data_IF_389191966331
#
_entry.id   IF_389191966331
#
_cell.length_a   1.000
_cell.length_b   1.000
_cell.length_c   1.000
_cell.angle_alpha   90.00
_cell.angle_beta   90.00
_cell.angle_gamma   90.00
#
_symmetry.space_group_name_H-M   'P 1'
#
loop_
_entity.id
_entity.type
_entity.pdbx_description
1 polymer ?
#
# COMPACT_ATOMS: atom_id res chain seq x y z
N UNK A 1 26.39 -16.17 52.61
CA UNK A 1 25.76 -17.23 51.61
C UNK A 1 24.38 -16.78 51.53
N UNK A 2 24.20 -15.83 50.74
CA UNK A 2 24.20 -15.50 48.99
C UNK A 2 22.49 -16.64 49.35
N UNK A 3 21.48 -15.79 49.08
CA UNK A 3 20.11 -16.28 48.13
C UNK A 3 19.53 -14.93 47.47
N UNK A 4 20.20 -14.32 46.56
CA UNK A 4 19.15 -13.14 45.56
C UNK A 4 17.82 -13.72 45.00
N UNK A 5 16.91 -13.59 45.30
CA UNK A 5 16.14 -13.71 44.24
C UNK A 5 15.73 -13.04 43.61
N UNK A 6 16.12 -13.09 42.17
CA UNK A 6 16.05 -12.64 41.10
C UNK A 6 14.55 -12.59 40.42
N UNK A 7 13.63 -11.54 40.70
CA UNK A 7 12.71 -11.01 39.95
C UNK A 7 13.01 -10.68 38.42
N UNK A 8 13.21 -12.15 37.52
CA UNK A 8 13.27 -11.93 36.40
C UNK A 8 12.16 -11.40 36.09
N UNK A 9 12.04 -9.89 35.25
CA UNK A 9 11.50 -9.34 34.40
C UNK A 9 11.78 -10.15 32.87
N UNK A 10 10.39 -10.49 32.51
CA UNK A 10 10.34 -10.66 31.31
C UNK A 10 8.61 -10.00 31.01
N UNK A 11 8.66 -8.50 31.00
CA UNK A 11 7.84 -8.05 29.99
C UNK A 11 7.74 -8.22 28.69
N UNK A 12 6.95 -9.13 27.90
CA UNK A 12 7.37 -9.70 26.76
C UNK A 12 6.07 -8.99 25.94
N UNK A 13 6.26 -7.13 25.76
CA UNK A 13 5.99 -6.53 24.93
C UNK A 13 6.00 -7.08 23.80
N UNK A 14 5.10 -7.50 23.46
CA UNK A 14 4.33 -8.04 22.11
C UNK A 14 4.45 -6.80 21.57
N UNK A 15 5.59 -6.43 20.98
CA UNK A 15 5.69 -5.60 20.03
C UNK A 15 5.26 -5.99 18.36
N UNK A 16 3.64 -6.12 18.22
CA UNK A 16 3.00 -5.91 17.34
C UNK A 16 4.23 -5.76 15.69
N UNK A 17 4.81 -6.47 15.26
CA UNK A 17 5.55 -6.13 13.79
C UNK A 17 4.43 -5.88 13.03
N UNK A 18 4.23 -4.34 13.38
CA UNK A 18 3.38 -3.73 12.00
C UNK A 18 4.07 -4.08 10.93
N UNK A 19 3.52 -4.05 9.89
CA UNK A 19 3.88 -4.42 8.44
C UNK A 19 3.59 -2.28 8.23
N UNK A 20 5.54 -2.37 8.23
CA UNK A 20 5.94 -1.03 7.49
C UNK A 20 4.75 -0.43 6.80
N UNK A 21 4.53 0.89 7.17
CA UNK A 21 4.11 1.79 5.48
C UNK A 21 5.09 3.50 5.94
N UNK A 22 5.15 3.85 4.13
CA UNK A 22 5.01 5.30 4.88
C UNK A 22 4.28 6.15 3.40
N UNK A 23 3.84 7.14 4.04
CA UNK A 23 2.82 8.20 3.34
C UNK A 23 3.24 9.53 3.28
N UNK A 24 3.03 10.56 2.34
CA UNK A 24 2.93 11.91 2.33
C UNK A 24 1.93 12.35 2.06
N UNK A 25 1.99 13.39 2.26
CA UNK A 25 0.59 14.82 2.10
C UNK A 25 0.76 14.44 0.88
N UNK A 26 -0.37 14.45 0.08
CA UNK A 26 -0.68 14.58 -1.40
C UNK A 26 -1.89 15.12 -2.41
N UNK A 27 -1.71 15.35 -3.07
CA UNK A 27 -3.00 15.65 -3.77
C UNK A 27 -3.24 14.72 -5.20
N UNK A 28 -4.41 14.10 -5.07
CA UNK A 28 -5.03 13.55 -6.61
C UNK A 28 -5.88 14.38 -7.35
N UNK A 29 -5.26 13.56 -8.64
CA UNK A 29 -5.65 13.83 -10.28
C UNK A 29 -5.73 12.79 -10.99
N UNK A 30 -6.40 13.58 -11.99
CA UNK A 30 -6.69 12.47 -13.09
C UNK A 30 -7.32 11.16 -12.79
N UNK A 31 -7.89 11.13 -11.74
CA UNK A 31 -8.44 9.56 -11.17
C UNK A 31 -9.69 8.77 -12.51
N UNK A 32 -9.71 7.67 -12.21
CA UNK A 32 -10.56 7.08 -13.12
C UNK A 32 -10.14 5.45 -13.05
N UNK A 33 -11.53 4.94 -13.17
CA UNK A 33 -11.58 2.92 -13.51
C UNK A 33 -12.23 2.74 -12.36
N UNK A 34 -12.80 1.74 -12.24
CA UNK A 34 -14.03 1.03 -11.38
C UNK A 34 -13.28 -0.50 -11.31
N UNK A 35 -14.46 -1.47 -10.41
CA UNK A 35 -14.61 -2.52 -10.19
C UNK A 35 -12.76 -2.85 -9.40
N UNK A 36 -12.35 -2.34 -8.75
CA UNK A 36 -11.06 -2.37 -8.41
C UNK A 36 -9.59 -2.34 -9.25
N UNK A 37 -9.80 -1.75 -10.40
CA UNK A 37 -8.90 -1.13 -11.38
C UNK A 37 -8.74 0.39 -11.59
N UNK A 38 -8.22 0.76 -11.13
CA UNK A 38 -8.20 2.27 -11.04
C UNK A 38 -6.56 2.99 -11.54
N UNK A 39 -6.76 4.06 -11.81
CA UNK A 39 -5.62 4.84 -12.46
C UNK A 39 -5.64 6.45 -11.98
N UNK A 40 -4.80 6.89 -10.81
CA UNK A 40 -4.85 8.49 -11.13
C UNK A 40 -3.42 8.92 -10.66
N UNK A 41 -3.29 10.18 -11.08
CA UNK A 41 -1.91 11.02 -10.48
C UNK A 41 -1.84 11.43 -9.67
N UNK A 42 -0.71 11.02 -8.41
CA UNK A 42 0.03 11.88 -7.20
C UNK A 42 0.36 12.96 -7.29
N UNK A 43 0.45 13.89 -6.61
CA UNK A 43 1.29 14.85 -6.74
C UNK A 43 1.44 15.12 -5.14
N UNK A 44 2.85 14.75 -4.38
CA UNK A 44 3.24 15.26 -3.17
C UNK A 44 3.03 16.61 -3.00
N UNK A 45 3.15 16.72 -1.56
CA UNK A 45 2.99 18.34 -1.23
C UNK A 45 4.35 18.30 0.19
N UNK A 46 5.30 19.36 0.35
CA UNK A 46 6.07 19.95 0.61
C UNK A 46 7.33 19.37 0.71
N UNK A 47 8.54 18.84 1.21
CA UNK A 47 9.75 18.70 0.88
C UNK A 47 10.26 17.26 0.72
N UNK A 48 9.73 16.50 1.84
CA UNK A 48 9.91 15.03 1.47
C UNK A 48 9.15 14.23 0.45
N UNK A 49 9.57 13.65 -0.36
CA UNK A 49 9.03 12.52 -1.30
C UNK A 49 9.06 11.19 -0.50
N UNK A 50 8.34 10.21 -1.31
CA UNK A 50 8.13 8.75 -0.90
C UNK A 50 8.95 7.94 -0.94
N UNK A 51 9.50 8.42 -2.13
CA UNK A 51 10.89 7.60 -2.65
C UNK A 51 11.84 8.46 -3.24
N UNK A 52 12.99 8.03 -3.12
CA UNK A 52 14.06 8.81 -3.68
C UNK A 52 14.61 8.69 -4.96
N UNK A 53 13.41 8.56 -5.71
CA UNK A 53 13.69 8.79 -7.11
C UNK A 53 13.16 9.81 -7.61
N UNK A 54 13.38 11.11 -7.32
CA UNK A 54 12.64 12.16 -7.87
C UNK A 54 11.49 12.43 -8.54
N UNK A 55 10.71 11.30 -7.69
CA UNK A 55 9.51 11.54 -8.53
C UNK A 55 8.21 12.55 -7.91
N UNK A 56 8.31 13.84 -8.13
CA UNK A 56 7.15 14.35 -7.27
C UNK A 56 5.88 14.36 -7.36
N UNK A 57 5.52 14.20 -8.51
CA UNK A 57 4.27 13.92 -9.30
C UNK A 57 4.73 12.59 -10.26
N UNK A 58 3.96 11.33 -9.84
CA UNK A 58 3.60 10.07 -10.48
C UNK A 58 2.17 9.91 -10.70
N UNK A 59 2.50 8.36 -11.53
CA UNK A 59 1.08 7.75 -11.61
C UNK A 59 1.19 6.55 -11.07
N UNK A 60 -0.28 6.19 -10.72
CA UNK A 60 -0.33 5.14 -10.13
C UNK A 60 -1.60 3.88 -10.70
N UNK A 61 -1.16 3.00 -10.73
CA UNK A 61 -2.51 1.91 -11.48
C UNK A 61 -2.23 0.86 -10.72
N UNK A 62 -3.75 0.70 -10.03
CA UNK A 62 -4.23 -0.52 -9.49
C UNK A 62 -4.73 -1.31 -10.09
N UNK A 63 -4.00 -2.75 -9.98
CA UNK A 63 -4.79 -4.18 -10.53
C UNK A 63 -5.03 -4.98 -9.68
N UNK A 64 -6.25 -5.71 -9.49
CA UNK A 64 -6.88 -6.47 -8.36
C UNK A 64 -5.95 -7.84 -8.43
N UNK A 65 -5.41 -7.90 -6.82
CA UNK A 65 -4.96 -8.83 -6.58
C UNK A 65 -5.47 -10.18 -7.03
N UNK A 66 -4.34 -11.04 -8.18
CA UNK A 66 -4.86 -12.01 -8.62
C UNK A 66 -5.22 -13.84 -7.54
N UNK A 67 -6.27 -14.44 -7.82
CA UNK A 67 -6.51 -15.48 -6.93
C UNK A 67 -5.54 -16.58 -7.71
N UNK A 68 -4.65 -17.40 -6.95
CA UNK A 68 -4.53 -18.51 -6.95
C UNK A 68 -4.90 -19.85 -6.75
N UNK A 69 -4.56 -20.90 -6.85
CA UNK A 69 -5.19 -22.11 -6.21
C UNK A 69 -4.74 -22.12 -5.09
N UNK A 70 -3.14 -21.80 -4.51
CA UNK A 70 -2.24 -22.07 -3.37
C UNK A 70 -3.19 -20.89 -2.28
N UNK A 71 -4.21 -20.26 -2.63
CA UNK A 71 -4.45 -19.15 -1.91
C UNK A 71 -6.00 -19.78 -1.52
N UNK A 72 -6.54 -21.14 -1.89
CA UNK A 72 -7.57 -21.93 -1.92
C UNK A 72 -7.38 -22.48 -1.13
N UNK A 73 -6.02 -23.57 -1.12
CA UNK A 73 -6.14 -24.73 -0.39
C UNK A 73 -5.04 -24.51 0.48
N UNK A 74 -4.21 -23.51 0.97
CA UNK A 74 -3.46 -23.25 2.47
C UNK A 74 -4.41 -22.84 3.34
N UNK A 75 -4.59 -23.20 4.53
CA UNK A 75 -5.41 -22.21 5.45
C UNK A 75 -5.17 -21.03 6.05
N UNK A 76 -3.39 -20.90 5.72
CA UNK A 76 -3.46 -19.22 5.98
C UNK A 76 -3.28 -17.85 5.56
N UNK A 77 -3.98 -17.27 6.02
CA UNK A 77 -4.44 -16.18 5.98
C UNK A 77 -3.59 -14.90 5.01
N UNK A 78 -3.27 -15.65 3.83
CA UNK A 78 -2.38 -15.20 3.17
C UNK A 78 -3.36 -13.75 1.97
N UNK A 79 -4.41 -14.06 2.58
CA UNK A 79 -5.53 -13.05 1.91
C UNK A 79 -6.00 -12.14 3.09
N UNK A 80 -6.24 -12.39 4.15
CA UNK A 80 -6.07 -11.19 5.33
C UNK A 80 -5.41 -9.89 5.16
N UNK A 81 -4.16 -10.05 5.08
CA UNK A 81 -3.72 -8.33 4.80
C UNK A 81 -3.38 -7.83 3.54
N UNK A 82 -4.03 -8.14 2.81
CA UNK A 82 -4.74 -7.31 1.17
C UNK A 82 -6.14 -7.30 1.54
N UNK A 83 -6.05 -5.58 0.61
CA UNK A 83 -7.33 -5.16 0.83
C UNK A 83 -8.40 -5.66 0.05
N UNK A 84 -9.72 -6.20 0.62
CA UNK A 84 -10.66 -6.89 -0.03
C UNK A 84 -10.86 -5.94 -1.48
N UNK A 85 -11.74 -6.09 -2.35
CA UNK A 85 -11.92 -5.52 -3.42
C UNK A 85 -13.47 -4.51 -3.02
N UNK A 86 -14.06 -4.33 -1.64
CA UNK A 86 -15.33 -3.43 -1.23
C UNK A 86 -14.04 -2.58 -1.13
N UNK A 87 -13.24 -2.79 0.12
CA UNK A 87 -12.09 -1.55 0.73
C UNK A 87 -11.33 -1.16 -0.14
N UNK A 88 -11.02 -1.70 -1.06
CA UNK A 88 -10.80 -0.43 -2.87
C UNK A 88 -11.07 -0.34 -3.14
N UNK A 89 -12.31 -0.90 -3.44
CA UNK A 89 -13.42 0.38 -4.02
C UNK A 89 -13.93 1.58 -3.43
N UNK A 90 -14.16 1.48 -1.90
CA UNK A 90 -14.11 2.53 -1.03
C UNK A 90 -13.49 3.65 -0.44
N UNK A 91 -12.49 2.98 -0.74
CA UNK A 91 -10.63 4.01 -0.83
C UNK A 91 -10.88 5.08 -1.91
N UNK A 92 -11.28 4.22 -3.39
CA UNK A 92 -10.74 4.42 -4.69
C UNK A 92 -12.40 5.73 -5.12
N UNK A 93 -12.95 5.44 -3.80
CA UNK A 93 -14.36 6.71 -3.88
C UNK A 93 -13.86 7.84 -3.23
N UNK A 94 -13.30 7.41 -2.00
CA UNK A 94 -12.27 8.45 -1.25
C UNK A 94 -11.13 9.42 -1.95
N UNK A 95 -10.76 8.65 -2.98
CA UNK A 95 -9.51 9.30 -3.38
C UNK A 95 -10.11 10.04 -4.68
N UNK A 96 -11.10 9.66 -5.57
CA UNK A 96 -12.06 10.28 -6.15
C UNK A 96 -12.54 11.66 -5.43
N UNK A 97 -13.05 11.30 -5.01
CA UNK A 97 -13.65 12.44 -3.98
C UNK A 97 -12.84 13.91 -3.58
N UNK A 98 -11.57 13.27 -2.73
CA UNK A 98 -10.30 14.31 -2.81
C UNK A 98 -10.02 14.82 -4.27
N UNK A 99 -10.19 14.07 -4.88
CA UNK A 99 -9.53 14.70 -6.59
C UNK A 99 -10.18 15.72 -6.64
N UNK A 100 -11.39 15.41 -6.84
CA UNK A 100 -12.68 16.40 -6.97
C UNK A 100 -12.70 17.68 -6.21
N UNK A 101 -12.64 17.57 -5.09
CA UNK A 101 -12.51 18.42 -4.08
C UNK A 101 -10.88 19.34 -3.80
N UNK A 102 -9.96 18.99 -4.56
CA UNK A 102 -8.42 19.17 -4.68
C UNK A 102 -8.00 19.20 -3.34
N UNK A 103 -8.54 18.35 -2.42
CA UNK A 103 -8.08 17.96 -1.02
C UNK A 103 -6.85 17.73 -0.86
N UNK A 104 -5.92 17.82 0.01
CA UNK A 104 -4.58 17.28 0.28
C UNK A 104 -4.93 16.00 1.51
N UNK A 105 -4.53 14.87 1.15
CA UNK A 105 -4.79 13.64 1.70
C UNK A 105 -3.40 13.03 2.22
N UNK A 106 -3.08 11.95 2.97
CA UNK A 106 -2.43 11.46 3.51
C UNK A 106 -2.29 10.41 2.34
N UNK A 107 -1.36 10.07 1.61
CA UNK A 107 -1.11 8.66 0.60
C UNK A 107 0.18 8.18 0.56
N UNK A 108 0.03 6.85 0.10
CA UNK A 108 1.38 5.90 0.58
C UNK A 108 0.63 4.53 0.47
N UNK A 109 2.22 3.92 1.11
CA UNK A 109 1.97 1.97 0.60
C UNK A 109 2.27 1.81 2.12
N UNK A 110 1.91 0.23 2.68
CA UNK A 110 1.90 -0.58 3.63
C UNK A 110 2.41 -1.69 2.55
N UNK A 111 3.53 -2.29 3.77
CA UNK A 111 4.56 -3.03 3.10
C UNK A 111 5.25 -3.01 2.44
N UNK A 112 5.13 -4.09 1.32
CA UNK A 112 5.69 -3.76 0.41
C UNK A 112 5.01 -2.93 -0.72
N UNK A 113 3.98 -2.22 -0.87
CA UNK A 113 3.19 -1.65 -1.53
C UNK A 113 3.58 -0.55 -2.56
N UNK A 114 3.19 0.16 -3.63
CA UNK A 114 3.56 0.74 -4.96
C UNK A 114 5.13 0.42 -5.04
N UNK A 115 4.73 -0.78 -6.16
CA UNK A 115 5.98 -0.81 -7.04
C UNK A 115 6.10 -0.02 -7.54
N UNK A 116 8.08 0.55 -8.37
CA UNK A 116 7.71 1.51 -9.12
C UNK A 116 7.71 0.16 -10.45
N UNK A 117 7.51 0.65 -12.04
CA UNK A 117 7.46 0.32 -12.91
C UNK A 117 9.01 0.54 -13.57
N UNK A 118 9.45 -0.62 -14.01
CA UNK A 118 10.89 -0.79 -14.44
C UNK A 118 11.00 0.19 -15.66
N UNK A 119 10.14 0.14 -16.68
CA UNK A 119 9.75 0.45 -17.78
C UNK A 119 9.48 2.15 -18.13
N UNK A 120 8.85 2.55 -17.01
CA UNK A 120 8.41 3.90 -17.31
C UNK A 120 9.09 4.23 -15.67
N UNK A 121 9.06 5.38 -15.73
CA UNK A 121 9.95 6.11 -14.89
C UNK A 121 8.64 7.22 -14.38
N UNK A 122 8.33 7.21 -12.90
CA UNK A 122 7.36 7.96 -11.85
C UNK A 122 5.85 7.31 -12.18
N UNK A 123 5.84 5.65 -12.85
CA UNK A 123 5.03 4.60 -12.90
C UNK A 123 4.47 3.94 -11.71
N UNK A 124 3.89 3.91 -10.74
CA UNK A 124 4.11 2.79 -9.76
C UNK A 124 2.29 1.79 -9.93
N UNK A 125 2.64 0.48 -9.13
CA UNK A 125 1.87 -0.18 -9.12
C UNK A 125 0.85 -0.61 -8.23
N UNK A 126 -0.05 -1.30 -7.50
CA UNK A 126 -0.90 -1.54 -6.54
C UNK A 126 -1.42 -2.38 -7.37
N UNK A 127 -2.07 -3.80 -6.07
CA UNK A 127 -3.20 -4.26 -6.38
C UNK A 127 -3.97 -4.28 -5.31
N UNK A 128 -4.21 -3.26 -4.50
CA UNK A 128 -5.28 -3.36 -3.65
C UNK A 128 -4.96 -1.52 -2.66
N UNK A 129 -6.37 -0.71 -2.48
CA UNK A 129 -5.86 0.46 -2.11
C UNK A 129 -6.93 0.15 -0.46
N UNK A 130 -6.48 1.17 0.50
CA UNK A 130 -7.25 0.58 1.61
C UNK A 130 -6.82 2.49 3.04
N UNK A 131 -8.03 2.14 3.03
CA UNK A 131 -8.21 3.12 4.02
C UNK A 131 -7.98 3.12 5.35
N UNK A 132 -7.36 3.98 5.98
CA UNK A 132 -6.77 3.82 7.58
C UNK A 132 -6.84 4.96 8.20
N UNK A 133 -8.30 5.43 8.55
CA UNK A 133 -8.51 6.42 9.16
C UNK A 133 -8.40 7.73 7.72
N UNK A 134 -6.96 8.56 7.99
CA UNK A 134 -7.22 9.53 7.64
C UNK A 134 -6.33 9.12 6.40
N UNK A 135 -5.56 8.81 6.19
CA UNK A 135 -4.46 7.53 4.88
C UNK A 135 -4.86 7.28 4.15
N UNK A 136 -4.60 7.32 2.93
CA UNK A 136 -4.77 6.06 1.67
C UNK A 136 -3.57 5.45 1.68
N UNK A 137 -3.49 3.98 1.77
CA UNK A 137 -2.37 3.14 1.75
C UNK A 137 -2.98 2.24 0.49
N UNK A 138 -1.77 1.93 -0.55
CA UNK A 138 -1.79 1.36 -1.30
C UNK A 138 -1.02 -0.11 -0.93
N UNK A 139 -1.48 -1.16 -1.36
CA UNK A 139 -0.98 -3.15 -0.90
C UNK A 139 -0.29 -3.06 -2.85
N UNK A 140 0.59 -4.33 -2.29
CA UNK A 140 1.14 -4.84 -3.80
C UNK A 140 1.18 -6.70 -2.53
N UNK A 141 0.63 -7.27 -3.76
CA UNK A 141 1.19 -8.48 -4.01
C UNK A 141 2.44 -8.70 -5.14
N UNK A 142 3.31 -8.90 -4.14
CA UNK A 142 4.70 -9.47 -4.20
C UNK A 142 5.26 -10.57 -4.61
N UNK A 143 3.91 -11.47 -4.91
CA UNK A 143 4.11 -12.83 -5.12
C UNK A 143 4.94 -13.07 -7.00
N UNK A 144 6.18 -13.38 -6.79
CA UNK A 144 6.56 -13.28 -8.38
C UNK A 144 5.81 -14.18 -9.36
N UNK A 145 6.11 -13.87 -10.84
CA UNK A 145 5.12 -14.50 -11.97
C UNK A 145 3.81 -14.15 -12.22
N UNK A 146 3.00 -13.20 -11.26
CA UNK A 146 1.75 -13.10 -11.09
C UNK A 146 1.76 -11.50 -11.85
N UNK A 147 2.58 -10.73 -11.62
CA UNK A 147 2.58 -9.01 -12.35
C UNK A 147 3.90 -9.11 -13.19
N UNK A 148 3.38 -9.17 -14.51
CA UNK A 148 4.76 -8.56 -15.68
C UNK A 148 5.15 -7.54 -15.38
N UNK A 149 4.65 -6.15 -14.78
CA UNK A 149 5.58 -4.66 -14.22
C UNK A 149 6.84 -5.36 -13.24
N UNK A 150 6.29 -6.39 -12.56
CA UNK A 150 7.17 -6.77 -11.56
C UNK A 150 8.91 -7.29 -12.01
N UNK A 151 8.38 -8.63 -12.94
CA UNK A 151 9.09 -9.33 -13.41
C UNK A 151 10.39 -9.07 -14.66
N UNK A 152 10.60 -7.55 -15.36
CA UNK A 152 11.28 -7.20 -16.40
C UNK A 152 12.29 -7.04 -15.72
N UNK A 153 13.48 -7.71 -16.29
CA UNK A 153 15.18 -7.44 -16.03
C UNK A 153 15.47 -6.36 -17.39
#
# INVERSE_FOLDING_TARGET
>A
MRRQSALLFLLTCSLAAHAGGDHTPAQISRFSGSNGHYQFTVTQQGERLLYNDHCRSYRVVITPRKHTLRDTILPFPAASSHPTLRETEAAAQALKNAAAQKRTLHFGYLGSGLFPDKQQKCLYHGTGIKQYEKEIMVHQDAREGLYPYMDAE
#
